data_IF_059424258736
#
_entry.id   IF_059424258736
#
_cell.length_a   1.000
_cell.length_b   1.000
_cell.length_c   1.000
_cell.angle_alpha   90.00
_cell.angle_beta   90.00
_cell.angle_gamma   90.00
#
_symmetry.space_group_name_H-M   'P 1'
#
loop_
_entity.id
_entity.type
_entity.pdbx_description
1 polymer ?
#
# COMPACT_ATOMS: atom_id res chain seq x y z
N UNK A 1 -0.67 -15.88 -3.80
CA UNK A 1 -0.41 -15.27 -2.59
C UNK A 1 -0.93 -13.40 -2.82
N UNK A 2 -1.41 -13.29 -1.94
CA UNK A 2 -2.22 -12.19 -1.72
C UNK A 2 -1.76 -10.36 -1.21
N UNK A 3 -2.09 -9.65 -1.81
CA UNK A 3 -2.16 -8.84 -1.12
C UNK A 3 -3.39 -7.85 -0.46
N UNK A 4 -3.04 -7.56 0.52
CA UNK A 4 -4.23 -7.00 1.55
C UNK A 4 -3.57 -5.10 1.58
N UNK A 5 -4.57 -4.71 0.72
CA UNK A 5 -4.75 -2.75 0.80
C UNK A 5 -5.81 -2.35 1.55
N UNK A 6 -5.39 -1.47 2.59
CA UNK A 6 -6.83 -2.09 3.85
C UNK A 6 -6.28 -0.56 4.32
N UNK A 7 -7.41 0.35 4.72
CA UNK A 7 -7.49 1.76 5.28
C UNK A 7 -9.68 1.77 6.22
N UNK A 8 -8.73 2.29 7.03
CA UNK A 8 -10.18 2.09 8.19
C UNK A 8 -11.39 2.95 7.87
N UNK A 9 -10.87 3.92 6.78
CA UNK A 9 -11.86 5.32 6.77
C UNK A 9 -12.63 5.76 8.04
N UNK A 10 -13.16 6.81 7.78
CA UNK A 10 -13.83 7.44 8.95
C UNK A 10 -14.69 6.93 10.25
N UNK A 11 -15.09 6.28 9.72
CA UNK A 11 -16.63 5.51 10.71
C UNK A 11 -15.69 4.50 11.49
N UNK A 12 -14.71 3.46 11.20
CA UNK A 12 -14.02 2.74 11.35
C UNK A 12 -12.52 3.02 12.24
N UNK A 13 -12.09 4.41 12.11
CA UNK A 13 -11.32 5.38 12.43
C UNK A 13 -11.62 5.51 14.16
N UNK A 14 -12.71 6.35 14.34
CA UNK A 14 -13.12 7.03 15.20
C UNK A 14 -13.20 5.45 16.36
N UNK A 15 -13.46 4.30 15.80
CA UNK A 15 -13.91 3.29 16.43
C UNK A 15 -12.59 2.82 17.31
N UNK A 16 -11.63 3.06 16.91
CA UNK A 16 -10.68 2.82 17.50
C UNK A 16 -9.60 3.52 18.50
N UNK A 17 -9.74 3.18 19.63
CA UNK A 17 -9.61 3.79 20.83
C UNK A 17 -8.09 4.25 20.65
N UNK A 18 -7.10 3.89 20.44
CA UNK A 18 -5.74 4.28 19.90
C UNK A 18 -5.43 5.06 18.65
N UNK A 19 -6.06 5.05 18.16
CA UNK A 19 -6.43 5.58 16.43
C UNK A 19 -7.23 6.87 16.53
N UNK A 20 -5.91 8.11 15.67
CA UNK A 20 -6.92 9.42 15.75
C UNK A 20 -7.70 9.47 15.16
N UNK A 21 -9.05 10.40 14.85
CA UNK A 21 -10.07 10.81 13.87
C UNK A 21 -9.35 10.84 12.66
N UNK A 22 -8.55 11.46 12.45
CA UNK A 22 -7.90 11.76 10.87
C UNK A 22 -6.88 10.96 10.80
N UNK A 23 -5.96 10.07 11.59
CA UNK A 23 -4.85 9.66 11.41
C UNK A 23 -5.27 8.16 9.98
N UNK A 24 -5.92 8.07 9.58
CA UNK A 24 -6.52 7.15 8.66
C UNK A 24 -6.40 8.01 6.65
N UNK A 25 -6.02 9.47 6.77
CA UNK A 25 -5.24 9.73 5.87
C UNK A 25 -4.29 10.08 5.30
N UNK A 26 -3.13 9.46 6.57
CA UNK A 26 -1.95 10.21 5.93
C UNK A 26 -1.41 8.34 6.20
N UNK A 27 -2.31 7.11 6.18
CA UNK A 27 -1.68 5.97 6.38
C UNK A 27 -2.63 5.18 5.63
N UNK A 28 -1.80 3.79 4.90
CA UNK A 28 -2.37 2.80 4.13
C UNK A 28 -1.81 1.27 4.69
N UNK A 29 -2.35 0.18 5.09
CA UNK A 29 -1.54 -0.71 5.10
C UNK A 29 -1.23 -1.81 3.89
N UNK A 30 -0.32 -2.18 3.71
CA UNK A 30 -0.23 -3.38 2.89
C UNK A 30 0.46 -4.25 3.51
N UNK A 31 -0.34 -5.20 3.04
CA UNK A 31 0.55 -6.63 3.86
C UNK A 31 0.27 -7.95 2.57
N UNK A 32 1.73 -8.37 2.83
CA UNK A 32 1.79 -10.33 2.01
C UNK A 32 0.77 -10.88 2.94
N UNK A 33 0.09 -11.72 2.01
CA UNK A 33 -0.91 -12.98 3.03
C UNK A 33 -0.38 -13.91 1.92
N UNK A 34 -1.47 -14.79 2.73
CA UNK A 34 -1.67 -16.47 1.89
C UNK A 34 -2.57 -16.74 2.86
N UNK A 35 -3.97 -16.16 2.04
CA UNK A 35 -4.67 -16.62 2.97
C UNK A 35 -6.12 -17.11 2.48
N UNK A 36 -5.76 -18.14 1.18
CA UNK A 36 -6.80 -19.09 0.77
C UNK A 36 -6.91 -20.80 0.80
N UNK A 37 -5.18 -21.35 1.09
CA UNK A 37 -5.09 -22.46 1.51
C UNK A 37 -4.63 -22.63 3.12
N UNK A 38 -5.07 -23.48 4.19
CA UNK A 38 -4.67 -23.67 5.53
C UNK A 38 -2.63 -24.51 4.44
N UNK A 39 -1.74 -24.08 5.14
CA UNK A 39 -0.32 -24.29 5.22
C UNK A 39 0.01 -24.86 6.66
N UNK A 40 0.51 -25.87 6.76
CA UNK A 40 1.43 -27.25 7.63
C UNK A 40 2.45 -26.07 8.02
N UNK A 41 3.51 -25.44 7.90
CA UNK A 41 4.31 -24.75 7.71
C UNK A 41 4.59 -23.57 6.67
N UNK A 42 4.75 -22.44 7.08
CA UNK A 42 4.91 -20.89 5.98
C UNK A 42 6.16 -20.27 6.78
N UNK A 43 6.81 -19.50 5.45
CA UNK A 43 7.54 -18.71 6.30
C UNK A 43 7.37 -17.58 5.22
N UNK A 44 6.77 -16.51 5.11
CA UNK A 44 7.14 -15.11 4.75
C UNK A 44 8.33 -13.84 5.07
N UNK A 45 8.72 -13.23 4.05
CA UNK A 45 9.60 -11.98 4.25
C UNK A 45 8.49 -10.93 3.69
N UNK A 46 8.26 -9.65 4.00
CA UNK A 46 8.22 -8.54 3.53
C UNK A 46 9.27 -7.46 3.80
N UNK A 47 9.77 -7.06 2.22
CA UNK A 47 10.69 -5.84 2.22
C UNK A 47 9.99 -4.39 1.79
N UNK A 48 10.32 -3.28 2.14
CA UNK A 48 10.19 -2.11 1.78
C UNK A 48 11.18 -1.35 1.70
N UNK A 49 11.09 -1.11 0.25
CA UNK A 49 12.33 0.08 -0.39
C UNK A 49 11.65 1.28 -0.67
N UNK A 50 12.06 2.13 -0.42
CA UNK A 50 11.77 3.43 -1.03
C UNK A 50 12.72 3.84 -2.24
N UNK A 51 12.78 3.62 -3.91
CA UNK A 51 13.14 3.87 -4.72
C UNK A 51 12.77 5.28 -5.49
N UNK A 52 12.97 6.16 -5.94
CA UNK A 52 12.85 6.95 -6.52
C UNK A 52 11.99 6.46 -7.95
N UNK A 53 10.86 7.20 -8.07
CA UNK A 53 9.84 6.74 -9.34
C UNK A 53 10.30 7.20 -10.78
N UNK A 54 10.00 6.44 -11.63
CA UNK A 54 10.66 6.51 -12.73
C UNK A 54 9.95 7.20 -13.28
N UNK A 55 8.74 8.31 -13.03
CA UNK A 55 8.24 9.65 -13.40
C UNK A 55 8.95 10.58 -13.00
N UNK A 56 9.36 10.48 -11.52
CA UNK A 56 10.68 11.50 -11.32
C UNK A 56 12.24 11.80 -11.89
N UNK A 57 12.34 10.35 -11.97
CA UNK A 57 13.57 9.96 -13.54
C UNK A 57 12.90 10.62 -14.28
N UNK A 58 12.00 11.29 -15.12
CA UNK A 58 12.17 11.71 -16.35
C UNK A 58 11.58 10.50 -17.53
N UNK A 59 11.63 9.46 -17.12
CA UNK A 59 11.57 8.25 -18.22
C UNK A 59 10.07 7.48 -18.21
N UNK A 60 9.17 8.53 -17.84
CA UNK A 60 7.62 8.36 -17.84
C UNK A 60 7.10 9.63 -17.16
N UNK A 61 7.55 10.64 -17.97
CA UNK A 61 7.12 12.13 -17.40
C UNK A 61 5.67 12.23 -18.04
N UNK A 62 4.25 12.44 -17.90
CA UNK A 62 3.27 12.37 -18.21
C UNK A 62 2.78 13.91 -19.22
N UNK A 63 3.79 14.55 -18.90
CA UNK A 63 3.85 15.66 -19.95
C UNK A 63 4.73 15.14 -21.34
N UNK A 64 5.29 14.30 -21.16
CA UNK A 64 5.99 14.08 -22.68
C UNK A 64 5.84 12.51 -23.29
N UNK A 65 4.98 11.71 -22.29
CA UNK A 65 4.18 10.58 -22.24
C UNK A 65 2.74 11.08 -22.86
N UNK A 66 2.24 12.11 -23.03
CA UNK A 66 0.99 12.57 -23.37
C UNK A 66 0.85 13.24 -24.96
N UNK A 67 2.31 13.93 -24.96
CA UNK A 67 2.35 14.72 -26.11
C UNK A 67 3.19 14.12 -27.28
N UNK A 68 3.44 12.41 -27.07
CA UNK A 68 3.82 12.13 -28.07
C UNK A 68 4.90 12.48 -29.08
N UNK A 69 5.77 12.55 -28.80
CA UNK A 69 7.17 12.32 -29.86
C UNK A 69 7.24 13.91 -30.90
#
# INVERSE_FOLDING_TARGET
MFFVVWNPWDKKAKAITDFGDDEYKNMLCVQAACVEKPVEEWKGRQELSAVPSSYCRGQLDPRKVLLGG
#
